data_IF_737474216748
#
_entry.id   IF_737474216748
#
_cell.length_a   1.000
_cell.length_b   1.000
_cell.length_c   1.000
_cell.angle_alpha   90.00
_cell.angle_beta   90.00
_cell.angle_gamma   90.00
#
_symmetry.space_group_name_H-M   'P 1'
#
loop_
_entity.id
_entity.type
_entity.pdbx_description
1 polymer ?
#
# COMPACT_ATOMS: atom_id res chain seq x y z
N UNK A 1 1.64 -12.26 21.56
CA UNK A 1 2.27 -10.77 20.12
C UNK A 1 0.90 -10.64 19.82
N UNK A 2 0.98 -9.63 19.51
CA UNK A 2 -0.10 -8.73 18.78
C UNK A 2 -0.87 -9.01 17.63
N UNK A 3 -1.52 -9.59 17.00
CA UNK A 3 -1.94 -9.23 15.37
C UNK A 3 -1.80 -7.97 14.81
N UNK A 4 -2.14 -7.78 13.38
CA UNK A 4 -1.43 -6.43 12.89
C UNK A 4 -2.69 -5.90 13.13
N UNK A 5 -4.02 -6.49 12.97
CA UNK A 5 -5.15 -6.32 13.62
C UNK A 5 -5.71 -5.43 14.25
N UNK A 6 -5.16 -6.31 15.43
CA UNK A 6 -5.36 -5.38 17.01
C UNK A 6 -4.20 -4.31 16.97
N UNK A 7 -2.89 -4.30 16.65
CA UNK A 7 -1.79 -3.40 16.73
C UNK A 7 -2.92 -2.18 15.64
N UNK A 8 -3.37 -2.51 14.25
CA UNK A 8 -3.60 -1.46 13.58
C UNK A 8 -5.14 -0.45 14.50
N UNK A 9 -5.88 -1.27 15.22
CA UNK A 9 -6.73 -0.20 16.13
C UNK A 9 -6.27 0.20 16.96
N UNK A 10 -5.36 -0.46 17.76
CA UNK A 10 -4.48 0.06 18.79
C UNK A 10 -4.24 1.71 18.34
N UNK A 11 -3.59 1.98 17.28
CA UNK A 11 -2.97 2.61 16.51
C UNK A 11 -3.90 4.01 16.43
N UNK A 12 -5.34 3.47 15.08
CA UNK A 12 -6.16 4.32 14.92
C UNK A 12 -7.07 4.53 16.33
N UNK A 13 -7.30 4.68 17.47
CA UNK A 13 -7.83 4.98 18.12
C UNK A 13 -7.19 6.28 18.59
N UNK A 14 -5.62 6.61 18.59
CA UNK A 14 -5.35 8.41 18.43
C UNK A 14 -5.52 9.31 17.26
N UNK A 15 -6.64 10.09 17.33
CA UNK A 15 -7.18 11.16 16.47
C UNK A 15 -6.50 11.53 15.70
N UNK A 16 -4.86 11.98 15.74
CA UNK A 16 -4.50 12.23 14.73
C UNK A 16 -3.79 11.34 14.32
N UNK A 17 -3.30 10.35 14.52
CA UNK A 17 -3.21 9.11 13.88
C UNK A 17 -4.12 8.87 12.70
N UNK A 18 -5.84 8.49 13.24
CA UNK A 18 -6.44 8.80 12.47
C UNK A 18 -7.03 9.21 11.15
N UNK A 19 -6.74 10.74 11.91
CA UNK A 19 -6.52 11.84 10.44
C UNK A 19 -5.52 11.44 9.32
N UNK A 20 -4.64 11.26 9.87
CA UNK A 20 -3.28 11.20 9.08
C UNK A 20 -3.27 9.92 7.83
N UNK A 21 -4.43 8.39 9.18
CA UNK A 21 -4.07 7.46 7.62
C UNK A 21 -5.26 8.03 7.27
N UNK A 22 -6.76 8.31 6.86
CA UNK A 22 -7.46 8.38 6.22
C UNK A 22 -7.18 9.97 4.82
N UNK A 23 -6.34 11.01 5.58
CA UNK A 23 -5.78 11.18 4.54
C UNK A 23 -5.06 10.74 3.46
N UNK A 24 -4.11 9.71 3.37
CA UNK A 24 -3.90 8.92 2.67
C UNK A 24 -4.57 7.66 2.62
N UNK A 25 -5.90 7.71 2.26
CA UNK A 25 -6.63 6.34 1.89
C UNK A 25 -6.28 6.25 0.72
N UNK A 26 -6.62 7.23 -0.05
CA UNK A 26 -6.80 6.64 -1.56
C UNK A 26 -4.77 6.16 -2.18
N UNK A 27 -4.07 6.94 -1.32
CA UNK A 27 -2.55 6.06 -1.86
C UNK A 27 -2.93 4.73 -1.42
N UNK A 28 -3.14 4.03 -0.07
CA UNK A 28 -3.43 2.61 0.26
C UNK A 28 -4.10 1.98 -0.72
N UNK A 29 -5.21 2.54 -0.54
CA UNK A 29 -6.61 1.89 -1.80
C UNK A 29 -5.59 1.61 -3.30
N UNK A 30 -4.84 2.26 -4.10
CA UNK A 30 -4.03 2.05 -5.12
C UNK A 30 -3.01 1.50 -4.73
N UNK A 31 -2.39 1.63 -3.86
CA UNK A 31 -1.11 0.76 -3.45
C UNK A 31 -1.64 -0.96 -3.60
N UNK A 32 -2.78 -0.83 -2.56
CA UNK A 32 -3.59 -2.59 -2.68
C UNK A 32 -4.02 -2.94 -4.13
N UNK A 33 -4.70 -2.00 -4.86
CA UNK A 33 -5.37 -2.97 -5.93
C UNK A 33 -4.27 -2.64 -7.16
N UNK A 34 -3.04 -2.34 -6.94
CA UNK A 34 -1.75 -2.71 -7.90
C UNK A 34 -1.55 -3.87 -7.08
N UNK A 35 -0.84 -4.16 -5.85
CA UNK A 35 -0.15 -5.35 -5.32
C UNK A 35 -1.18 -6.13 -5.43
N UNK A 36 -2.38 -6.69 -5.65
CA UNK A 36 -3.64 -7.73 -5.80
C UNK A 36 -3.36 -8.13 -6.93
N UNK A 37 -3.39 -7.21 -8.16
CA UNK A 37 -2.88 -7.37 -9.66
C UNK A 37 -1.55 -7.46 -10.36
N UNK A 38 -0.47 -7.35 -9.33
CA UNK A 38 0.51 -7.63 -9.53
C UNK A 38 0.98 -9.13 -9.36
N UNK A 39 0.20 -9.72 -8.38
CA UNK A 39 0.51 -10.78 -7.61
C UNK A 39 -0.50 -11.76 -8.66
N UNK A 40 -1.51 -11.33 -8.68
CA UNK A 40 -2.41 -11.91 -10.09
C UNK A 40 -2.11 -12.14 -11.36
N UNK A 41 -0.66 -11.52 -11.58
CA UNK A 41 -0.47 -11.59 -12.64
C UNK A 41 1.00 -12.45 -12.96
N UNK A 42 1.12 -12.74 -11.77
CA UNK A 42 2.70 -13.08 -11.34
C UNK A 42 3.87 -12.35 -11.99
N UNK A 43 3.34 -10.90 -11.58
CA UNK A 43 4.72 -9.87 -12.04
C UNK A 43 5.43 -9.84 -10.90
N UNK A 44 7.13 -9.50 -10.96
CA UNK A 44 7.56 -8.91 -9.74
C UNK A 44 7.34 -7.25 -9.62
N UNK A 45 8.23 -6.64 -8.77
CA UNK A 45 7.49 -4.82 -8.65
C UNK A 45 8.71 -4.53 -9.95
N UNK A 46 9.77 -5.09 -9.89
CA UNK A 46 10.64 -5.02 -11.31
C UNK A 46 9.99 -4.73 -12.61
N UNK A 47 9.45 -5.98 -13.12
CA UNK A 47 8.44 -6.28 -13.74
C UNK A 47 6.93 -4.72 -14.41
N UNK A 48 6.23 -4.74 -13.31
CA UNK A 48 5.49 -3.52 -12.89
C UNK A 48 6.33 -2.49 -13.18
N UNK A 49 7.56 -1.75 -12.66
CA UNK A 49 8.31 -0.98 -13.24
C UNK A 49 8.73 -0.58 -14.26
N UNK A 50 9.38 -1.19 -15.19
CA UNK A 50 9.80 -1.77 -16.22
C UNK A 50 8.39 -1.21 -17.27
N UNK A 51 7.63 -2.03 -17.05
CA UNK A 51 5.78 -1.82 -17.91
C UNK A 51 5.14 -0.12 -17.50
N UNK A 52 5.08 0.08 -16.12
CA UNK A 52 4.78 1.63 -16.17
C UNK A 52 5.78 3.15 -16.86
N UNK A 53 7.34 2.33 -17.25
CA UNK A 53 8.41 3.17 -18.13
C UNK A 53 8.72 3.81 -16.85
N UNK A 54 9.13 3.70 -15.52
CA UNK A 54 9.66 4.38 -14.12
C UNK A 54 10.99 4.09 -14.35
N UNK A 55 11.55 2.92 -14.63
CA UNK A 55 13.03 2.39 -15.21
C UNK A 55 13.30 2.74 -16.45
N UNK A 56 12.99 3.51 -17.38
CA UNK A 56 13.41 3.82 -18.82
C UNK A 56 14.43 5.33 -18.45
N UNK A 57 13.90 6.01 -17.81
CA UNK A 57 14.45 7.44 -17.39
C UNK A 57 16.10 7.49 -16.62
N UNK A 58 16.40 6.20 -16.46
CA UNK A 58 17.92 6.33 -15.36
C UNK A 58 19.19 6.12 -16.40
#
# INVERSE_FOLDING_TARGET
MKNFDEFKKELLSNPEVKKAYEERKMEFEIASTLIKVRLASNMTQADVAKKCLILKHK
#
